data_IF_388547514153
#
_entry.id   IF_388547514153
#
_cell.length_a   1.000
_cell.length_b   1.000
_cell.length_c   1.000
_cell.angle_alpha   90.00
_cell.angle_beta   90.00
_cell.angle_gamma   90.00
#
_symmetry.space_group_name_H-M   'P 1'
#
loop_
_entity.id
_entity.type
_entity.pdbx_description
1 polymer ?
#
# COMPACT_ATOMS: atom_id res chain seq x y z
N UNK A 1 19.03 -6.80 -27.50
CA UNK A 1 19.39 -7.11 -26.48
C UNK A 1 18.25 -6.61 -25.60
N UNK A 2 17.36 -7.39 -24.92
CA UNK A 2 16.14 -6.98 -23.48
C UNK A 2 17.41 -6.87 -22.37
N UNK A 3 17.78 -6.18 -21.80
CA UNK A 3 18.03 -5.82 -20.52
C UNK A 3 17.06 -6.01 -19.94
N UNK A 4 16.55 -6.74 -18.81
CA UNK A 4 15.66 -7.14 -17.84
C UNK A 4 15.96 -6.50 -17.03
N UNK A 5 15.54 -5.07 -16.49
CA UNK A 5 15.84 -3.91 -15.09
C UNK A 5 15.35 -4.70 -14.07
N UNK A 6 16.65 -5.12 -13.49
CA UNK A 6 16.24 -5.99 -12.09
C UNK A 6 15.21 -4.86 -10.78
N UNK A 7 14.05 -5.78 -10.97
CA UNK A 7 13.75 -4.82 -9.66
C UNK A 7 13.53 -5.73 -8.34
N UNK A 8 13.73 -5.05 -7.42
CA UNK A 8 13.48 -5.63 -5.80
C UNK A 8 12.65 -4.67 -5.32
N UNK A 9 12.05 -5.50 -4.22
CA UNK A 9 10.71 -4.78 -3.56
C UNK A 9 11.48 -5.14 -1.69
N UNK A 10 11.49 -3.79 -0.95
CA UNK A 10 12.51 -4.00 0.42
C UNK A 10 11.70 -3.07 1.17
N UNK A 11 11.85 -3.20 2.83
CA UNK A 11 11.29 -1.91 3.43
C UNK A 11 12.05 -0.61 3.18
N UNK A 12 11.73 0.78 3.35
CA UNK A 12 12.32 1.82 3.40
C UNK A 12 12.88 2.08 4.61
N UNK A 13 14.31 2.64 4.36
CA UNK A 13 14.85 3.18 5.30
C UNK A 13 14.94 4.06 5.86
N UNK A 14 15.63 4.97 6.60
CA UNK A 14 15.25 6.72 6.87
C UNK A 14 16.42 6.97 6.15
N UNK A 15 17.06 6.78 5.38
CA UNK A 15 17.94 7.00 4.11
C UNK A 15 17.01 7.40 2.72
N UNK A 16 15.91 6.98 2.58
CA UNK A 16 14.94 7.10 1.88
C UNK A 16 14.04 8.22 1.89
N UNK A 17 13.65 8.84 2.84
CA UNK A 17 12.81 9.84 3.15
C UNK A 17 12.77 10.75 2.48
N UNK A 18 13.45 11.61 1.88
CA UNK A 18 13.51 12.24 0.66
C UNK A 18 12.95 11.82 -0.45
N UNK A 19 13.56 11.22 -1.19
CA UNK A 19 13.02 10.26 -2.25
C UNK A 19 11.64 9.93 -2.18
N UNK A 20 11.17 9.07 -1.03
CA UNK A 20 9.77 9.22 -0.93
C UNK A 20 9.27 9.93 -0.62
N UNK A 21 8.88 11.32 -0.18
CA UNK A 21 8.62 12.35 -0.01
C UNK A 21 8.44 12.99 -1.47
N UNK A 22 9.49 12.98 -2.30
CA UNK A 22 9.25 13.33 -3.70
C UNK A 22 8.65 12.60 -4.32
N UNK A 23 8.58 11.50 -4.19
CA UNK A 23 7.85 10.04 -5.19
C UNK A 23 6.38 10.52 -4.84
N UNK A 24 5.95 10.38 -3.52
CA UNK A 24 4.63 10.58 -2.96
C UNK A 24 4.05 11.81 -3.81
N UNK A 25 4.85 12.68 -3.36
CA UNK A 25 3.68 14.45 -3.65
C UNK A 25 4.00 14.41 -5.35
N UNK A 26 5.08 13.92 -5.82
CA UNK A 26 5.00 13.78 -7.57
C UNK A 26 3.73 12.85 -8.12
N UNK A 27 3.61 11.75 -7.69
CA UNK A 27 2.66 10.18 -8.00
C UNK A 27 0.86 10.92 -7.38
N UNK A 28 0.81 12.00 -6.50
CA UNK A 28 -0.43 12.63 -6.03
C UNK A 28 -0.57 14.14 -6.31
N UNK A 29 0.10 15.13 -7.75
CA UNK A 29 -0.04 15.84 -8.14
C UNK A 29 -1.16 16.05 -8.88
N UNK A 30 -1.65 14.97 -9.15
CA UNK A 30 -2.80 15.11 -9.98
C UNK A 30 -4.02 16.04 -9.41
N UNK A 31 -3.71 15.29 -7.84
CA UNK A 31 -4.86 15.65 -6.74
C UNK A 31 -5.17 17.30 -6.08
N UNK A 32 -3.93 17.97 -7.04
CA UNK A 32 -3.90 19.47 -6.56
C UNK A 32 -4.77 20.27 -7.37
N UNK A 33 -5.63 19.73 -8.37
CA UNK A 33 -6.84 20.38 -8.56
C UNK A 33 -7.94 20.31 -7.40
N UNK A 34 -8.18 19.72 -6.57
CA UNK A 34 -9.29 19.43 -5.57
C UNK A 34 -8.79 19.26 -4.29
N UNK A 35 -7.68 19.14 -4.03
CA UNK A 35 -6.15 19.40 -2.82
C UNK A 35 -5.67 20.64 -2.84
N UNK A 36 -5.64 21.34 -0.92
CA UNK A 36 -4.42 22.41 -1.77
C UNK A 36 -3.19 21.93 -0.33
N UNK A 37 -1.90 22.14 -1.43
CA UNK A 37 -1.09 21.89 -0.37
C UNK A 37 -0.37 20.18 -1.13
N UNK A 38 1.07 19.86 -0.46
CA UNK A 38 1.22 18.45 -1.33
C UNK A 38 0.87 17.48 -0.18
N UNK A 39 0.72 16.07 -0.66
CA UNK A 39 0.54 15.17 0.07
C UNK A 39 0.53 14.60 1.19
N UNK A 40 1.96 14.76 1.23
CA UNK A 40 2.87 14.38 2.45
C UNK A 40 4.33 15.39 2.89
N UNK A 41 4.52 15.37 3.90
CA UNK A 41 5.64 16.16 4.28
C UNK A 41 6.45 15.11 4.67
N UNK A 42 8.42 15.44 4.72
CA UNK A 42 9.38 14.57 5.08
C UNK A 42 9.62 14.29 6.62
N UNK A 43 8.71 15.17 7.23
CA UNK A 43 8.51 14.45 9.12
C UNK A 43 7.79 13.15 8.85
N UNK A 44 6.55 13.50 7.96
CA UNK A 44 5.58 12.57 7.81
C UNK A 44 5.93 11.28 7.85
N UNK A 45 6.80 11.09 6.09
CA UNK A 45 7.41 9.88 5.77
C UNK A 45 8.75 9.38 6.69
N UNK A 46 9.38 10.39 7.28
CA UNK A 46 10.78 10.07 8.47
C UNK A 46 9.43 9.14 9.54
N UNK A 47 8.11 9.67 9.85
CA UNK A 47 7.48 9.15 11.16
C UNK A 47 7.16 7.38 10.50
N UNK A 48 6.74 7.51 9.81
CA UNK A 48 6.02 6.07 8.74
C UNK A 48 7.00 5.28 8.63
N UNK A 49 8.08 5.67 8.06
CA UNK A 49 9.46 4.93 7.90
C UNK A 49 9.63 4.14 9.35
N UNK A 50 9.76 4.73 10.39
CA UNK A 50 10.50 4.53 11.72
C UNK A 50 9.26 3.37 12.24
N UNK A 51 8.32 3.64 11.33
CA UNK A 51 6.74 2.51 11.81
C UNK A 51 7.18 1.23 11.57
N UNK A 52 8.64 1.15 10.40
CA UNK A 52 8.33 0.03 9.58
C UNK A 52 7.29 -0.34 8.11
N UNK A 53 6.65 0.57 8.30
CA UNK A 53 5.40 0.33 7.34
C UNK A 53 5.55 0.36 5.75
N UNK A 54 6.48 1.02 5.57
CA UNK A 54 6.90 1.71 4.12
C UNK A 54 7.55 0.42 3.12
N UNK A 55 6.82 0.07 1.75
CA UNK A 55 7.75 -0.81 0.78
C UNK A 55 7.97 0.51 0.00
N UNK A 56 9.53 -0.47 -0.60
CA UNK A 56 10.05 0.52 -2.05
C UNK A 56 9.97 -0.39 -2.79
N UNK A 57 9.84 -0.13 -3.90
CA UNK A 57 10.51 -0.75 -5.33
C UNK A 57 11.21 -0.32 -5.77
N UNK A 58 12.56 -0.44 -5.73
CA UNK A 58 13.43 -0.27 -6.43
C UNK A 58 13.29 -0.27 -8.12
N UNK A 59 14.04 0.31 -8.61
CA UNK A 59 13.88 0.28 -10.73
C UNK A 59 15.46 1.14 -11.02
N UNK A 60 16.17 0.68 -11.95
CA UNK A 60 17.17 1.31 -12.76
C UNK A 60 18.28 2.17 -11.07
N UNK A 61 18.56 1.61 -10.15
CA UNK A 61 18.88 1.82 -9.21
C UNK A 61 18.35 3.35 -8.46
N UNK A 62 17.20 3.21 -8.47
CA UNK A 62 16.39 4.52 -7.96
C UNK A 62 14.91 3.46 -7.19
N UNK A 63 14.35 4.50 -6.25
CA UNK A 63 12.86 4.37 -5.85
C UNK A 63 12.02 4.44 -6.95
N UNK A 64 11.48 3.46 -7.91
CA UNK A 64 10.20 3.43 -9.00
C UNK A 64 9.38 3.76 -7.92
N UNK A 65 8.61 2.65 -7.36
CA UNK A 65 7.41 2.61 -6.71
C UNK A 65 7.12 2.87 -5.55
N UNK A 66 6.68 3.39 -4.24
CA UNK A 66 6.17 2.78 -2.96
C UNK A 66 4.61 2.99 -2.45
N UNK A 67 4.88 1.75 -1.08
CA UNK A 67 3.28 1.81 -1.00
C UNK A 67 3.54 1.52 0.89
N UNK A 68 2.76 2.27 1.19
CA UNK A 68 2.31 2.16 3.09
C UNK A 68 1.42 0.90 3.28
N UNK A 69 1.56 0.42 4.02
CA UNK A 69 1.25 -1.27 4.23
C UNK A 69 1.11 -1.23 6.25
N UNK A 70 0.17 -1.68 6.49
CA UNK A 70 0.30 -1.48 8.06
C UNK A 70 -0.83 -2.51 8.04
N UNK A 71 -0.25 -3.93 9.31
CA UNK A 71 -0.84 -4.77 9.64
C UNK A 71 -2.23 -4.48 10.28
N UNK A 72 -2.68 -5.75 10.75
CA UNK A 72 -3.67 -6.00 11.69
C UNK A 72 -3.76 -4.96 13.11
N UNK A 73 -4.32 -4.38 13.31
CA UNK A 73 -5.04 -3.42 14.67
C UNK A 73 -3.51 -1.98 14.35
N UNK A 74 -3.07 -1.58 13.10
CA UNK A 74 -2.00 -0.44 13.58
C UNK A 74 -2.86 0.06 12.36
N UNK A 75 -4.11 0.57 12.05
CA UNK A 75 -4.59 1.75 11.61
C UNK A 75 -5.94 2.47 12.35
N UNK A 76 -6.28 3.47 13.02
CA UNK A 76 -7.50 3.28 13.84
C UNK A 76 -8.90 3.53 12.87
N UNK A 77 -8.66 3.55 11.81
CA UNK A 77 -9.84 3.57 10.95
C UNK A 77 -10.24 2.35 10.01
N UNK A 78 -9.43 1.28 10.11
CA UNK A 78 -9.84 -0.28 9.79
C UNK A 78 -10.21 -1.23 10.92
N UNK A 79 -11.01 -2.19 11.03
CA UNK A 79 -11.32 -2.86 12.12
C UNK A 79 -9.81 -3.85 12.50
N UNK A 80 -9.78 -4.34 13.82
CA UNK A 80 -8.65 -4.56 13.93
C UNK A 80 -7.96 -6.17 13.28
N UNK A 81 -8.90 -6.81 12.59
CA UNK A 81 -8.60 -7.80 12.30
C UNK A 81 -7.90 -7.44 10.38
N UNK A 82 -8.49 -6.79 10.19
CA UNK A 82 -7.83 -5.87 9.16
C UNK A 82 -6.78 -5.03 8.62
N UNK A 83 -5.62 -5.24 7.87
CA UNK A 83 -4.60 -4.76 6.96
C UNK A 83 -5.11 -3.36 6.72
N UNK A 84 -3.96 -2.27 6.33
CA UNK A 84 -4.69 -1.25 5.10
C UNK A 84 -3.60 -1.08 4.78
N UNK A 85 -3.64 -0.36 3.54
CA UNK A 85 -3.08 -0.01 2.22
C UNK A 85 -3.21 1.47 1.78
N UNK A 86 -1.93 2.46 1.97
CA UNK A 86 -2.21 3.18 1.55
C UNK A 86 -1.01 4.11 1.35
N UNK A 87 -0.85 5.50 0.70
CA UNK A 87 -0.47 6.49 -0.48
C UNK A 87 0.77 5.67 -1.58
N UNK A 88 -0.16 4.29 -2.55
CA UNK A 88 0.35 3.29 -3.28
C UNK A 88 0.83 4.89 -4.37
N UNK A 89 2.20 5.15 -4.97
CA UNK A 89 2.92 5.71 -5.44
C UNK A 89 3.35 4.99 -6.68
N UNK A 90 3.63 5.89 -7.72
CA UNK A 90 4.17 5.32 -9.14
C UNK A 90 5.31 6.23 -9.83
N UNK A 91 6.15 6.15 -10.05
CA UNK A 91 6.78 7.40 -10.71
C UNK A 91 6.13 7.70 -11.66
N UNK A 92 5.91 8.90 -12.14
CA UNK A 92 4.64 9.07 -13.64
C UNK A 92 5.22 8.79 -14.65
N UNK A 93 6.49 8.49 -14.61
CA UNK A 93 6.89 8.08 -16.52
C UNK A 93 7.24 6.36 -15.89
N UNK A 94 6.86 5.72 -15.07
CA UNK A 94 6.78 4.47 -14.85
C UNK A 94 5.77 3.66 -14.98
N UNK A 95 4.84 4.86 -14.51
CA UNK A 95 3.34 4.13 -14.89
C UNK A 95 2.75 3.33 -16.27
N UNK A 96 1.59 2.32 -15.50
CA UNK A 96 1.45 1.27 -16.79
C UNK A 96 2.64 0.36 -16.88
N UNK A 97 3.71 0.15 -16.50
CA UNK A 97 4.80 -0.92 -16.32
C UNK A 97 4.14 -1.78 -15.57
N UNK A 98 3.21 -2.04 -14.75
CA UNK A 98 2.78 -2.94 -14.27
C UNK A 98 3.23 -2.95 -12.03
N UNK A 99 4.26 -2.00 -12.11
CA UNK A 99 5.13 -1.59 -11.23
C UNK A 99 4.11 -1.38 -10.04
N UNK A 100 2.87 -1.09 -9.61
CA UNK A 100 2.13 -0.45 -8.65
C UNK A 100 0.87 -1.83 -8.03
N UNK A 101 0.67 -2.60 -9.77
CA UNK A 101 0.41 -4.21 -9.21
C UNK A 101 1.15 -5.31 -8.45
N UNK A 102 2.01 -4.97 -8.64
CA UNK A 102 3.27 -5.77 -7.78
C UNK A 102 3.45 -5.38 -6.59
N UNK A 103 3.68 -4.15 -5.74
CA UNK A 103 3.47 -4.14 -4.62
C UNK A 103 2.57 -3.98 -3.89
N UNK A 104 0.97 -3.64 -4.56
CA UNK A 104 -0.09 -4.48 -3.97
C UNK A 104 0.17 -5.80 -3.51
N UNK A 105 0.60 -6.65 -4.28
CA UNK A 105 0.40 -8.53 -4.26
C UNK A 105 1.17 -8.36 -3.21
N UNK A 106 2.14 -7.42 -2.82
CA UNK A 106 3.28 -7.96 -1.97
C UNK A 106 2.91 -7.45 -0.90
N UNK A 107 1.98 -6.36 -0.68
CA UNK A 107 1.44 -5.89 0.54
C UNK A 107 0.20 -6.78 0.69
N UNK A 108 -0.41 -7.13 0.09
CA UNK A 108 -1.35 -8.68 -0.13
C UNK A 108 -0.89 -9.63 1.14
N UNK A 109 -0.02 -10.22 0.51
CA UNK A 109 1.13 -10.84 0.70
C UNK A 109 1.32 -11.22 2.11
N UNK A 110 1.89 -9.78 2.32
CA UNK A 110 2.47 -9.41 3.85
C UNK A 110 1.47 -9.63 4.79
N UNK A 111 0.10 -8.84 4.40
CA UNK A 111 -0.90 -8.81 5.24
C UNK A 111 -1.76 -10.03 5.85
N UNK A 112 -1.65 -10.87 4.62
CA UNK A 112 -1.74 -12.50 4.99
C UNK A 112 -1.00 -13.23 5.96
N UNK A 113 0.20 -12.92 5.87
CA UNK A 113 1.13 -13.49 6.82
C UNK A 113 1.51 -12.88 7.95
N UNK A 114 0.77 -11.75 7.82
CA UNK A 114 0.30 -11.21 9.43
C UNK A 114 -1.02 -11.64 9.74
N UNK A 115 -1.84 -12.34 9.30
CA UNK A 115 -3.08 -12.60 9.79
C UNK A 115 -4.19 -12.02 9.65
N UNK A 116 -4.19 -11.39 8.79
CA UNK A 116 -5.25 -10.22 8.42
C UNK A 116 -6.14 -10.94 7.89
N UNK A 117 -7.10 -10.52 7.76
CA UNK A 117 -8.59 -11.56 7.39
C UNK A 117 -9.18 -10.49 5.33
N UNK A 118 -8.37 -9.22 6.05
CA UNK A 118 -8.86 -8.50 4.88
C UNK A 118 -7.82 -7.40 4.23
N UNK A 119 -7.93 -6.92 3.36
CA UNK A 119 -6.90 -5.53 3.42
C UNK A 119 -7.90 -4.48 3.02
N UNK A 120 -8.12 -2.85 3.56
CA UNK A 120 -8.15 -2.54 2.91
C UNK A 120 -7.60 -0.74 2.58
N UNK A 121 -8.11 0.11 1.62
CA UNK A 121 -7.51 1.01 1.40
C UNK A 121 -9.09 2.44 0.96
N UNK A 122 -8.40 3.30 1.18
CA UNK A 122 -9.00 4.40 0.70
C UNK A 122 -8.82 5.25 -0.90
N UNK A 123 -9.70 5.68 -1.40
CA UNK A 123 -9.48 6.38 -2.55
C UNK A 123 -10.02 7.65 -2.49
N UNK A 124 -9.81 8.90 -2.99
CA UNK A 124 -10.73 10.14 -3.19
C UNK A 124 -11.89 9.22 -4.39
N UNK A 125 -13.53 10.07 -4.13
CA UNK A 125 -14.15 9.70 -5.45
C UNK A 125 -14.01 10.38 -6.54
N UNK A 126 -13.55 11.68 -6.40
CA UNK A 126 -12.65 12.24 -7.70
C UNK A 126 -11.80 11.67 -8.56
N UNK A 127 -11.49 10.37 -8.56
CA UNK A 127 -10.50 9.24 -8.78
C UNK A 127 -11.04 8.31 -9.43
N UNK A 128 -11.76 8.41 -10.22
CA UNK A 128 -12.52 7.01 -10.85
C UNK A 128 -11.89 5.66 -11.03
N UNK A 129 -10.75 6.83 -11.88
CA UNK A 129 -9.68 5.57 -12.51
C UNK A 129 -9.13 4.68 -11.44
N UNK A 130 -8.85 5.45 -10.47
CA UNK A 130 -8.33 4.30 -9.24
C UNK A 130 -9.54 3.29 -8.80
N UNK A 131 -11.19 4.01 -8.37
CA UNK A 131 -11.92 3.19 -8.60
C UNK A 131 -11.76 1.84 -9.63
N UNK A 132 -11.82 1.58 -10.78
CA UNK A 132 -12.03 0.83 -11.53
C UNK A 132 -10.60 -0.16 -11.58
N UNK A 133 -9.64 0.67 -11.10
CA UNK A 133 -8.31 -0.24 -11.42
C UNK A 133 -7.87 -1.29 -10.07
N UNK A 134 -8.59 -1.05 -8.83
CA UNK A 134 -8.45 -1.71 -7.65
C UNK A 134 -9.80 -2.73 -7.66
N UNK A 135 -11.01 -2.61 -7.88
CA UNK A 135 -12.02 -3.25 -8.41
C UNK A 135 -11.21 -4.47 -9.59
N UNK A 136 -10.61 -4.16 -10.53
CA UNK A 136 -9.90 -5.05 -10.97
C UNK A 136 -8.88 -5.91 -10.42
N UNK A 137 -8.42 -5.30 -9.30
CA UNK A 137 -7.38 -6.03 -8.70
C UNK A 137 -8.24 -6.99 -7.68
N UNK A 138 -9.90 -6.74 -7.19
CA UNK A 138 -10.75 -7.55 -6.35
C UNK A 138 -10.62 -7.07 -5.70
N UNK A 139 -10.70 -5.53 -5.27
CA UNK A 139 -11.14 -4.74 -3.67
C UNK A 139 -12.64 -4.42 -4.39
N UNK A 140 -13.70 -4.58 -3.62
CA UNK A 140 -14.76 -3.89 -3.73
C UNK A 140 -15.45 -2.86 -3.04
N UNK A 141 -15.77 -1.89 -3.07
CA UNK A 141 -16.44 -0.52 -2.40
C UNK A 141 -17.28 -1.41 -1.02
N UNK A 142 -16.72 -0.88 0.52
CA UNK A 142 -17.62 -0.94 1.42
C UNK A 142 -17.77 0.43 2.08
N UNK A 143 -17.75 1.30 1.86
CA UNK A 143 -18.19 2.36 2.50
C UNK A 143 -17.78 3.53 1.80
N UNK A 144 -18.67 5.07 2.15
CA UNK A 144 -17.11 6.21 2.32
C UNK A 144 -16.84 7.06 3.69
N UNK A 145 -15.85 7.47 3.69
CA UNK A 145 -15.33 8.39 4.72
C UNK A 145 -15.10 9.80 4.74
N UNK A 146 -15.62 10.53 5.24
CA UNK A 146 -15.29 11.87 5.42
C UNK A 146 -13.83 12.13 4.94
N UNK A 147 -13.38 13.44 4.06
CA UNK A 147 -12.30 13.39 3.80
C UNK A 147 -11.71 14.76 4.48
N UNK A 148 -10.90 14.39 5.62
CA UNK A 148 -10.50 15.94 6.60
C UNK A 148 -9.22 15.75 6.80
N UNK A 149 -8.21 15.20 5.93
CA UNK A 149 -6.62 15.55 5.45
C UNK A 149 -5.77 16.83 5.61
N UNK A 150 -6.33 17.37 4.35
CA UNK A 150 -6.46 18.61 3.85
C UNK A 150 -7.72 19.64 3.19
N UNK A 151 -7.16 20.58 3.15
CA UNK A 151 -8.16 21.77 2.94
C UNK A 151 -8.66 21.46 1.14
N UNK A 152 -10.21 21.04 1.28
CA UNK A 152 -10.63 21.01 -0.18
C UNK A 152 -10.99 22.03 -1.03
N UNK A 153 -10.42 22.09 -2.37
CA UNK A 153 -10.99 23.17 -2.82
C UNK A 153 -12.41 22.73 -3.98
N UNK A 154 -12.76 22.02 -3.64
CA UNK A 154 -14.46 21.61 -3.61
C UNK A 154 -14.91 20.28 -3.24
N UNK A 155 -16.03 19.92 -2.88
CA UNK A 155 -16.46 18.84 -2.22
C UNK A 155 -15.60 17.20 -2.99
N UNK A 156 -15.35 16.42 -1.83
CA UNK A 156 -14.50 15.09 -1.82
C UNK A 156 -15.12 14.68 -0.44
N UNK A 157 -14.96 13.22 -1.00
CA UNK A 157 -15.36 12.04 0.18
C UNK A 157 -14.00 11.32 -0.25
N UNK A 158 -13.52 10.13 0.73
CA UNK A 158 -13.31 9.02 0.73
C UNK A 158 -14.65 7.72 0.02
N UNK A 159 -13.71 6.82 -0.97
CA UNK A 159 -13.97 5.56 -0.91
C UNK A 159 -13.28 4.57 -0.05
N UNK A 160 -14.05 3.70 0.30
CA UNK A 160 -13.55 2.94 1.51
C UNK A 160 -13.65 2.01 0.82
N UNK A 161 -12.28 1.14 0.44
CA UNK A 161 -12.12 -0.43 -0.33
C UNK A 161 -11.78 -1.20 0.69
N UNK A 162 -12.37 -2.44 0.10
CA UNK A 162 -11.82 -3.64 1.02
C UNK A 162 -11.44 -5.04 0.01
N UNK A 163 -10.39 -5.61 0.62
CA UNK A 163 -10.49 -7.11 -0.50
C UNK A 163 -10.29 -8.36 0.57
N UNK A 164 -10.99 -9.36 0.63
CA UNK A 164 -11.19 -10.07 1.55
C UNK A 164 -9.37 -11.18 1.20
N UNK A 165 -8.86 -11.79 1.99
CA UNK A 165 -7.57 -12.08 1.76
C UNK A 165 -8.10 -13.69 2.04
N UNK A 166 -7.15 -14.90 1.54
CA UNK A 166 -7.12 -15.64 1.89
C UNK A 166 -6.63 -16.17 3.84
N UNK A 167 -7.10 -16.96 4.57
CA UNK A 167 -6.33 -17.19 5.42
C UNK A 167 -5.31 -18.01 5.36
N UNK A 168 -4.06 -17.80 5.94
CA UNK A 168 -2.91 -18.40 5.54
C UNK A 168 -3.57 -19.71 5.97
N UNK A 169 -2.69 -20.77 5.45
CA UNK A 169 -2.67 -22.39 4.91
C UNK A 169 -1.98 -22.46 6.22
N UNK A 170 -2.75 -23.20 7.30
CA UNK A 170 -2.34 -23.71 8.33
C UNK A 170 -1.65 -25.27 8.17
N UNK A 171 -0.39 -25.37 7.65
CA UNK A 171 0.20 -27.10 7.74
C UNK A 171 0.07 -27.12 8.53
N UNK A 172 -0.40 -27.87 8.80
CA UNK A 172 -0.31 -28.72 10.28
C UNK A 172 0.99 -29.77 10.26
N UNK A 173 1.60 -28.67 11.70
CA UNK A 173 3.14 -29.41 11.85
C UNK A 173 3.03 -30.91 12.13
N UNK A 174 3.53 -31.48 11.17
CA UNK A 174 3.15 -32.58 11.06
C UNK A 174 3.65 -33.76 12.40
N UNK A 175 3.25 -34.22 13.22
CA UNK A 175 3.26 -34.58 14.41
C UNK A 175 4.52 -35.67 14.52
N UNK A 176 5.84 -35.08 14.87
CA UNK A 176 6.93 -35.96 14.51
C UNK A 176 6.26 -37.62 15.66
N UNK A 177 6.32 -38.42 15.04
CA UNK A 177 5.96 -39.78 15.34
C UNK A 177 7.06 -39.85 16.64
N UNK A 178 6.34 -40.41 17.85
CA UNK A 178 7.07 -40.90 18.61
C UNK A 178 7.24 -42.51 18.45
N UNK A 179 8.66 -42.66 17.94
CA UNK A 179 8.94 -44.29 17.81
C UNK A 179 9.03 -44.77 19.28
N UNK A 180 8.44 -45.34 19.54
CA UNK A 180 8.77 -46.53 20.77
C UNK A 180 9.69 -47.26 20.82
N UNK A 181 10.64 -47.04 21.60
CA UNK A 181 11.10 -48.19 22.63
C UNK A 181 10.52 -49.28 22.50
N UNK A 182 11.23 -50.89 21.75
CA UNK A 182 11.07 -51.83 22.77
C UNK A 182 12.23 -52.93 22.25
#
# INVERSE_FOLDING_TARGET
>A
MNTSIATSVRRARSSDTGALTALVNSAFAIERVFIEGDRTTAEEIASLIASGCFLVLEYAGGIGAAVLVQGPGQHPGVPPSHAYLGMLSVQPELQGMGLGVRLVRVAEAMAEAAGATSICLRIVNLREELSRWYKSLGYREVGTTPFTHHSLKRPAHFIDMAKPLAPAACYPVGDAGAAGAA
#
